data_IF_222708378356
#
_entry.id   IF_222708378356
#
_cell.length_a   1.000
_cell.length_b   1.000
_cell.length_c   1.000
_cell.angle_alpha   90.00
_cell.angle_beta   90.00
_cell.angle_gamma   90.00
#
_symmetry.space_group_name_H-M   'P 1'
#
loop_
_entity.id
_entity.type
_entity.pdbx_description
1 polymer ?
#
# COMPACT_ATOMS: atom_id res chain seq x y z
N UNK A 1 -18.99 -40.75 38.65
CA UNK A 1 -18.18 -40.20 38.97
C UNK A 1 -16.61 -40.17 38.74
N UNK A 2 -16.26 -41.41 38.38
CA UNK A 2 -15.32 -41.48 37.30
C UNK A 2 -15.29 -40.41 36.18
N UNK A 3 -16.28 -40.67 35.19
CA UNK A 3 -16.54 -40.01 33.69
C UNK A 3 -16.69 -38.83 34.05
N UNK A 4 -16.74 -37.69 34.90
CA UNK A 4 -17.01 -36.51 35.27
C UNK A 4 -15.60 -35.90 35.82
N UNK A 5 -14.41 -37.19 36.10
CA UNK A 5 -13.61 -36.76 36.84
C UNK A 5 -12.24 -36.21 35.71
N UNK A 6 -12.69 -37.19 34.90
CA UNK A 6 -11.87 -37.45 33.33
C UNK A 6 -12.67 -36.33 32.61
N UNK A 7 -13.32 -36.02 32.25
CA UNK A 7 -13.92 -34.56 31.83
C UNK A 7 -13.09 -33.39 32.67
N UNK A 8 -13.33 -33.17 33.66
CA UNK A 8 -12.76 -32.11 34.05
C UNK A 8 -11.30 -32.07 34.45
N UNK A 9 -10.37 -32.88 34.39
CA UNK A 9 -9.07 -33.60 34.03
C UNK A 9 -8.41 -33.30 32.96
N UNK A 10 -10.03 -33.20 31.45
CA UNK A 10 -9.31 -33.30 29.89
C UNK A 10 -9.45 -31.28 30.48
N UNK A 11 -10.45 -31.09 30.83
CA UNK A 11 -10.78 -29.18 30.54
C UNK A 11 -9.44 -28.69 31.40
N UNK A 12 -9.25 -29.31 32.52
CA UNK A 12 -7.82 -28.64 32.96
C UNK A 12 -6.76 -28.86 32.33
N UNK A 13 -6.17 -30.18 31.76
CA UNK A 13 -5.13 -30.18 31.23
C UNK A 13 -5.82 -29.27 29.64
N UNK A 14 -6.71 -28.80 29.36
CA UNK A 14 -7.30 -28.35 27.68
C UNK A 14 -6.68 -26.66 28.48
N UNK A 15 -7.23 -26.49 29.55
CA UNK A 15 -6.75 -24.51 30.26
C UNK A 15 -5.02 -24.50 30.56
N UNK A 16 -4.90 -25.51 30.57
CA UNK A 16 -3.16 -25.59 31.10
C UNK A 16 -2.44 -25.56 29.63
N UNK A 17 -2.40 -26.53 28.57
CA UNK A 17 -1.84 -26.88 27.63
C UNK A 17 -2.12 -25.14 26.92
N UNK A 18 -3.36 -25.01 27.02
CA UNK A 18 -3.79 -23.49 26.63
C UNK A 18 -3.17 -22.14 27.03
N UNK A 19 -2.17 -22.28 27.96
CA UNK A 19 -1.43 -20.90 28.77
C UNK A 19 -0.04 -20.68 28.36
N UNK A 20 0.43 -21.78 27.38
CA UNK A 20 1.78 -21.49 27.20
C UNK A 20 1.52 -20.36 25.63
N UNK A 21 1.55 -19.36 25.76
CA UNK A 21 1.68 -18.57 24.90
C UNK A 21 2.44 -18.60 23.58
N UNK A 22 2.31 -18.48 22.55
CA UNK A 22 2.91 -18.87 21.62
C UNK A 22 4.21 -17.78 21.08
N UNK A 23 5.41 -18.18 20.46
CA UNK A 23 6.35 -17.22 20.50
C UNK A 23 6.03 -15.83 19.60
N UNK A 24 4.61 -15.95 18.56
CA UNK A 24 4.06 -15.10 18.27
C UNK A 24 3.53 -14.05 19.26
N UNK A 25 2.83 -14.72 19.83
CA UNK A 25 2.11 -14.08 21.02
C UNK A 25 3.18 -13.29 22.09
N UNK A 26 3.87 -13.78 22.23
CA UNK A 26 5.26 -13.17 23.47
C UNK A 26 5.30 -11.77 22.42
N UNK A 27 6.30 -12.03 21.51
CA UNK A 27 6.25 -10.68 20.75
C UNK A 27 5.62 -10.12 20.24
N UNK A 28 4.21 -10.20 20.02
CA UNK A 28 3.28 -9.03 19.57
C UNK A 28 2.80 -8.40 21.20
N UNK A 29 2.96 -8.82 22.38
CA UNK A 29 2.40 -8.31 23.48
C UNK A 29 3.80 -7.59 23.97
N UNK A 30 5.07 -8.11 23.84
CA UNK A 30 6.81 -7.17 24.09
C UNK A 30 6.76 -5.87 23.36
N UNK A 31 6.10 -5.72 21.98
CA UNK A 31 6.20 -4.28 21.01
C UNK A 31 4.63 -3.93 21.62
N UNK A 32 3.58 -4.82 21.81
CA UNK A 32 2.56 -3.69 22.06
C UNK A 32 2.89 -2.19 22.65
N UNK A 33 3.43 -2.26 23.75
CA UNK A 33 3.64 -0.77 24.41
C UNK A 33 4.29 0.26 23.26
N UNK A 34 5.03 -0.45 22.53
CA UNK A 34 5.95 0.62 21.59
C UNK A 34 4.53 1.29 20.15
N UNK A 35 4.01 -0.40 19.83
CA UNK A 35 2.48 -0.17 18.65
C UNK A 35 2.08 1.19 19.74
N UNK A 36 1.42 1.14 20.71
CA UNK A 36 0.75 2.01 21.44
C UNK A 36 1.11 3.45 21.37
N UNK A 37 2.52 3.77 21.50
CA UNK A 37 2.80 4.95 21.49
C UNK A 37 2.96 5.19 20.36
N UNK A 38 3.45 5.06 19.56
CA UNK A 38 3.34 5.30 18.30
C UNK A 38 1.84 5.43 17.28
N UNK A 39 0.91 4.67 17.97
CA UNK A 39 -0.48 4.75 17.53
C UNK A 39 -1.28 6.10 17.50
N UNK A 40 -0.92 6.12 19.46
CA UNK A 40 -1.23 7.32 19.83
C UNK A 40 -0.86 8.41 19.43
N UNK A 41 0.46 8.78 18.71
CA UNK A 41 1.27 9.78 18.04
C UNK A 41 0.38 9.93 16.80
N UNK A 42 0.74 9.18 15.95
CA UNK A 42 0.00 9.16 14.41
C UNK A 42 -1.34 9.51 14.47
N UNK A 43 -2.22 8.83 15.00
CA UNK A 43 -3.64 7.90 15.04
C UNK A 43 -3.89 9.46 16.16
N UNK A 44 -3.40 10.82 16.91
CA UNK A 44 -4.03 11.51 17.63
C UNK A 44 -5.48 11.93 16.68
N UNK A 45 -6.44 11.87 17.56
CA UNK A 45 -7.95 12.54 17.20
C UNK A 45 -8.11 13.87 17.24
N UNK A 46 -8.61 14.55 16.48
CA UNK A 46 -8.90 15.61 16.68
C UNK A 46 -11.20 15.60 16.34
N UNK A 47 -11.57 15.83 17.14
CA UNK A 47 -13.11 15.15 17.22
C UNK A 47 -13.01 13.91 17.37
N UNK A 48 -13.61 12.96 16.48
CA UNK A 48 -14.03 11.80 16.58
C UNK A 48 -12.81 10.51 15.24
N UNK A 49 -12.27 11.52 14.95
CA UNK A 49 -11.47 11.22 13.66
C UNK A 49 -10.10 11.64 13.77
N UNK A 50 -8.89 10.30 13.42
CA UNK A 50 -7.76 10.59 13.46
C UNK A 50 -7.05 11.93 12.28
N UNK A 51 -6.60 12.97 13.11
CA UNK A 51 -5.89 14.19 12.36
C UNK A 51 -5.17 14.31 11.44
N UNK A 52 -4.43 13.27 11.18
CA UNK A 52 -3.65 12.96 9.77
C UNK A 52 -4.42 12.63 8.58
N UNK A 53 -5.64 12.22 8.95
CA UNK A 53 -6.55 12.43 7.76
C UNK A 53 -7.11 13.48 7.47
N UNK A 54 -7.35 14.02 8.28
CA UNK A 54 -7.99 16.01 7.63
C UNK A 54 -6.78 16.10 7.42
N UNK A 55 -5.45 16.18 7.71
CA UNK A 55 -4.37 16.59 6.69
C UNK A 55 -3.96 16.25 6.03
N UNK A 56 -3.95 14.72 5.65
CA UNK A 56 -3.83 14.16 3.97
C UNK A 56 -4.91 14.30 3.30
N UNK A 57 -6.20 14.89 3.41
CA UNK A 57 -7.47 14.86 2.39
C UNK A 57 -7.46 16.28 2.17
N UNK A 58 -7.26 16.78 3.37
CA UNK A 58 -7.16 18.37 3.16
C UNK A 58 -6.05 19.10 2.14
N UNK A 59 -4.64 18.75 1.98
CA UNK A 59 -3.63 18.71 1.38
C UNK A 59 -3.87 18.45 0.04
N UNK A 60 -4.57 17.23 -0.31
CA UNK A 60 -4.98 16.48 -1.32
C UNK A 60 -5.59 17.50 -2.30
N UNK A 61 -6.87 17.88 -1.75
CA UNK A 61 -8.24 18.72 -2.21
C UNK A 61 -7.08 20.25 -2.31
N UNK A 62 -6.42 20.70 -1.12
CA UNK A 62 -5.10 22.25 -1.52
C UNK A 62 -5.13 22.03 -2.92
N UNK A 63 -4.13 21.35 -2.88
CA UNK A 63 -3.34 20.81 -4.24
C UNK A 63 -3.80 21.04 -5.45
N UNK A 64 -5.10 19.76 -5.49
CA UNK A 64 -6.06 19.86 -6.38
C UNK A 64 -6.95 21.46 -7.10
N UNK A 65 -6.87 22.03 -5.67
CA UNK A 65 -7.37 23.26 -6.35
C UNK A 65 -6.03 24.40 -6.69
N UNK A 66 -5.10 24.64 -6.14
CA UNK A 66 -4.21 25.21 -6.66
C UNK A 66 -3.89 25.33 -7.93
N UNK A 67 -3.17 23.67 -8.05
CA UNK A 67 -2.65 23.44 -9.40
C UNK A 67 -3.97 23.42 -10.85
N UNK A 68 -5.08 23.78 -10.26
CA UNK A 68 -6.20 23.29 -11.08
C UNK A 68 -6.48 22.40 -11.52
N UNK A 69 -6.74 21.29 -10.79
CA UNK A 69 -6.94 20.07 -11.15
C UNK A 69 -6.16 19.29 -11.99
N UNK A 70 -4.66 19.36 -11.69
CA UNK A 70 -3.47 18.56 -12.64
C UNK A 70 -4.24 16.67 -13.51
N UNK A 71 -4.73 16.51 -12.37
CA UNK A 71 -5.30 15.22 -12.58
C UNK A 71 -6.22 14.78 -13.43
N UNK A 72 -6.83 16.15 -14.20
CA UNK A 72 -7.53 16.04 -14.99
C UNK A 72 -7.05 16.55 -16.40
N UNK A 73 -6.80 17.79 -16.10
CA UNK A 73 -6.04 18.37 -17.34
C UNK A 73 -4.74 17.95 -18.12
N UNK A 74 -3.97 16.84 -17.03
CA UNK A 74 -2.52 16.63 -17.72
C UNK A 74 -2.55 15.09 -17.35
N UNK A 75 -3.70 14.05 -17.60
CA UNK A 75 -3.83 13.06 -17.30
C UNK A 75 -3.01 12.50 -18.91
N UNK A 76 -3.37 13.09 -19.53
CA UNK A 76 -3.13 12.50 -21.08
C UNK A 76 -1.22 12.49 -21.03
N UNK A 77 -1.12 13.61 -20.71
CA UNK A 77 0.38 14.30 -21.00
C UNK A 77 1.14 13.56 -20.05
N UNK A 78 0.57 13.14 -19.05
CA UNK A 78 1.50 11.77 -18.36
C UNK A 78 1.66 10.84 -18.71
N UNK A 79 0.50 10.04 -19.54
CA UNK A 79 0.97 9.01 -20.15
C UNK A 79 1.93 9.14 -21.54
N UNK A 80 1.57 10.23 -21.94
CA UNK A 80 2.89 10.15 -23.12
C UNK A 80 4.31 10.76 -22.81
N UNK A 81 4.01 11.26 -21.75
CA UNK A 81 5.68 11.02 -20.80
C UNK A 81 6.12 9.73 -20.88
N UNK A 82 5.38 8.69 -20.06
CA UNK A 82 6.12 7.87 -19.71
C UNK A 82 5.98 6.37 -20.76
N UNK A 83 5.12 7.05 -21.94
CA UNK A 83 5.49 6.20 -23.56
C UNK A 83 6.81 7.09 -24.03
N UNK A 84 7.41 8.01 -23.15
CA UNK A 84 8.60 8.39 -24.09
C UNK A 84 8.30 9.89 -25.51
N UNK A 85 7.60 9.83 -25.34
CA UNK A 85 6.96 10.66 -26.55
C UNK A 85 7.91 12.11 -26.43
N UNK A 86 8.11 13.06 -25.21
CA UNK A 86 8.87 14.09 -25.04
C UNK A 86 10.33 13.42 -24.89
N UNK A 87 10.69 12.43 -25.05
CA UNK A 87 12.77 11.68 -24.53
C UNK A 87 13.18 12.70 -24.94
N UNK A 88 12.96 13.11 -26.86
CA UNK A 88 13.78 14.14 -27.27
C UNK A 88 13.73 15.11 -26.53
N UNK A 89 13.01 15.74 -25.86
CA UNK A 89 13.24 17.31 -25.59
C UNK A 89 13.87 17.63 -24.31
N UNK A 90 14.34 15.88 -23.54
CA UNK A 90 15.33 15.62 -22.79
C UNK A 90 16.51 15.66 -22.75
N UNK A 91 16.56 15.14 -24.00
CA UNK A 91 18.08 14.87 -24.69
C UNK A 91 18.94 16.11 -25.20
N UNK A 92 18.09 17.13 -25.23
CA UNK A 92 18.96 18.35 -26.24
C UNK A 92 19.85 19.37 -25.54
N UNK A 93 19.80 19.12 -23.77
CA UNK A 93 20.57 19.83 -23.18
C UNK A 93 21.31 19.53 -22.34
N UNK A 94 22.38 19.01 -22.15
CA UNK A 94 23.62 18.12 -21.95
C UNK A 94 23.87 16.34 -22.09
N UNK A 95 25.30 16.04 -22.17
CA UNK A 95 25.06 14.46 -22.11
C UNK A 95 24.84 14.13 -20.28
N UNK A 96 24.83 15.08 -19.57
CA UNK A 96 24.90 14.80 -17.88
C UNK A 96 23.39 14.21 -17.59
N UNK A 97 23.37 13.11 -17.94
CA UNK A 97 21.61 12.55 -17.55
C UNK A 97 21.72 12.07 -16.14
N UNK A 98 21.58 12.83 -15.67
CA UNK A 98 21.42 12.64 -13.73
C UNK A 98 20.30 11.77 -13.90
N UNK A 99 20.47 10.92 -13.82
CA UNK A 99 19.30 9.52 -13.13
C UNK A 99 19.92 8.30 -13.38
N UNK A 100 19.27 7.05 -12.27
CA UNK A 100 19.27 5.66 -12.95
C UNK A 100 18.32 5.12 -13.70
N UNK A 101 17.42 5.28 -14.09
CA UNK A 101 16.16 4.63 -14.37
C UNK A 101 14.68 5.31 -14.95
N UNK A 102 13.95 5.02 -16.43
CA UNK A 102 13.53 5.55 -17.24
C UNK A 102 12.34 6.00 -16.30
N UNK A 103 11.33 6.82 -16.83
CA UNK A 103 10.10 7.33 -16.16
C UNK A 103 9.17 6.44 -16.28
N UNK A 104 9.00 5.40 -16.90
CA UNK A 104 8.12 3.93 -16.78
C UNK A 104 8.76 2.75 -15.49
N UNK A 105 10.13 3.30 -15.52
CA UNK A 105 11.02 2.26 -14.13
C UNK A 105 10.52 2.59 -13.12
N UNK A 106 10.65 4.17 -13.02
CA UNK A 106 10.08 4.68 -11.65
C UNK A 106 8.61 4.93 -11.27
N UNK A 107 7.78 4.63 -12.12
CA UNK A 107 6.75 4.54 -12.35
C UNK A 107 6.02 3.36 -11.71
N UNK A 108 6.38 2.08 -12.33
CA UNK A 108 6.67 0.74 -11.83
C UNK A 108 6.90 0.75 -10.47
N UNK A 109 8.39 1.01 -10.31
CA UNK A 109 9.07 0.70 -8.69
C UNK A 109 8.36 1.62 -7.68
N UNK A 110 7.23 2.89 -8.07
CA UNK A 110 6.36 3.11 -7.07
C UNK A 110 5.07 2.64 -7.23
N UNK A 111 4.62 2.31 -8.26
CA UNK A 111 3.24 1.34 -8.83
C UNK A 111 3.27 -0.33 -7.45
N UNK A 112 4.97 -0.72 -7.60
CA UNK A 112 5.22 -2.22 -6.92
C UNK A 112 4.82 -1.57 -5.46
N UNK A 113 5.27 -0.47 -5.05
CA UNK A 113 5.12 0.00 -3.55
C UNK A 113 3.50 -0.16 -3.00
N UNK A 114 3.00 0.61 -3.60
CA UNK A 114 1.50 0.89 -3.28
C UNK A 114 0.48 -0.22 -3.83
N UNK A 115 0.74 -0.66 -5.14
CA UNK A 115 -0.60 -2.05 -5.38
C UNK A 115 0.27 -2.92 -4.53
N UNK A 116 -0.74 -3.50 -3.69
CA UNK A 116 0.01 -4.19 -2.83
C UNK A 116 -1.28 -5.01 -2.44
N UNK A 117 -0.98 -6.11 -0.92
CA UNK A 117 -2.17 -6.20 -0.23
C UNK A 117 -3.06 -5.34 0.45
N UNK A 118 -2.87 -3.95 0.28
CA UNK A 118 -4.08 -2.84 0.17
C UNK A 118 -5.19 -3.11 -0.83
N UNK A 119 -4.84 -3.05 -2.29
CA UNK A 119 -5.75 -2.98 -2.73
C UNK A 119 -6.55 -4.78 -2.95
N UNK A 120 -6.15 -5.51 -2.09
CA UNK A 120 -6.73 -7.00 -1.98
C UNK A 120 -7.78 -6.74 -0.36
N UNK A 121 -7.19 -7.18 0.50
CA UNK A 121 -7.35 -7.21 2.00
C UNK A 121 -7.47 -5.84 2.31
N UNK A 122 -7.04 -4.85 2.19
CA UNK A 122 -7.72 -3.68 2.56
C UNK A 122 -9.16 -3.06 1.95
N UNK A 123 -9.75 -3.32 1.32
CA UNK A 123 -10.57 -2.86 0.07
C UNK A 123 -11.82 -3.82 0.65
N UNK A 124 -11.05 -4.94 1.08
CA UNK A 124 -12.40 -5.94 1.64
C UNK A 124 -12.74 -5.75 2.89
N UNK A 125 -11.47 -4.96 3.53
CA UNK A 125 -11.90 -4.52 5.38
C UNK A 125 -12.52 -2.91 4.62
N UNK A 126 -12.62 -2.27 3.97
CA UNK A 126 -13.25 -0.63 3.80
C UNK A 126 -14.49 -1.86 3.88
N UNK A 127 -14.69 -2.22 2.63
CA UNK A 127 -16.57 -2.86 2.78
C UNK A 127 -16.90 -3.47 3.58
N UNK A 128 -15.95 -4.38 4.69
CA UNK A 128 -16.63 -5.07 5.83
C UNK A 128 -17.29 -3.19 6.82
N UNK A 129 -16.09 -3.12 7.11
CA UNK A 129 -16.62 -2.19 8.08
C UNK A 129 -17.31 -0.99 7.47
N UNK A 130 -17.68 0.09 6.34
CA UNK A 130 -17.94 0.89 5.72
C UNK A 130 -18.97 0.84 5.00
N UNK A 131 -19.34 -0.39 4.73
CA UNK A 131 -20.54 -0.63 3.33
C UNK A 131 -19.71 -0.60 2.08
N UNK A 132 -20.90 -0.95 0.86
CA UNK A 132 -20.28 -0.44 -0.31
C UNK A 132 -19.91 0.91 -0.66
N UNK A 133 -20.36 1.57 0.55
CA UNK A 133 -20.42 3.18 -0.03
C UNK A 133 -18.90 4.05 0.31
N UNK A 134 -18.10 3.06 1.04
CA UNK A 134 -16.89 3.13 1.24
C UNK A 134 -15.83 3.21 -0.21
N UNK A 135 -16.40 2.33 -1.03
CA UNK A 135 -15.70 2.32 -2.45
C UNK A 135 -15.72 3.83 -3.00
N UNK A 136 -17.04 4.64 -3.21
CA UNK A 136 -17.46 6.22 -3.48
C UNK A 136 -15.93 7.08 -2.74
N UNK A 137 -15.37 7.07 -1.68
CA UNK A 137 -15.02 7.91 -0.68
C UNK A 137 -13.59 7.65 -0.99
N UNK A 138 -13.40 6.05 -1.29
CA UNK A 138 -11.81 5.92 -1.72
C UNK A 138 -11.32 6.57 -3.42
N UNK A 139 -12.59 6.53 -4.16
CA UNK A 139 -12.25 6.58 -5.44
C UNK A 139 -11.57 8.10 -5.13
N UNK A 140 -12.67 8.99 -4.57
CA UNK A 140 -12.71 10.06 -4.47
C UNK A 140 -11.29 10.62 -3.72
N UNK A 141 -11.18 10.00 -3.25
CA UNK A 141 -9.43 10.16 -2.34
C UNK A 141 -8.61 9.85 -3.43
N UNK A 142 -8.69 8.89 -3.95
CA UNK A 142 -7.30 8.44 -5.24
C UNK A 142 -7.38 9.73 -6.37
N UNK A 143 -8.38 10.30 -6.78
CA UNK A 143 -8.62 11.38 -7.81
C UNK A 143 -7.86 12.26 -7.00
N UNK A 144 -8.46 12.92 -5.45
CA UNK A 144 -7.45 14.24 -5.53
C UNK A 144 -6.08 13.88 -5.13
N UNK A 145 -5.92 12.79 -4.51
CA UNK A 145 -4.29 12.05 -3.82
C UNK A 145 -3.16 12.24 -5.28
N UNK A 146 -3.78 12.03 -6.52
CA UNK A 146 -2.35 12.61 -7.60
C UNK A 146 -2.35 14.06 -7.76
N UNK A 147 -3.19 14.39 -7.48
CA UNK A 147 -2.60 15.97 -7.13
C UNK A 147 -1.38 16.10 -5.96
N UNK A 148 -1.98 15.37 -5.25
CA UNK A 148 -0.10 15.02 -4.05
C UNK A 148 0.79 14.52 -4.56
N UNK A 149 0.48 13.40 -5.13
CA UNK A 149 1.74 12.90 -5.95
C UNK A 149 2.25 14.01 -6.91
N UNK A 150 1.62 14.19 -7.43
CA UNK A 150 2.40 15.21 -8.72
C UNK A 150 3.13 16.28 -7.77
N UNK A 151 2.50 16.86 -6.23
CA UNK A 151 3.61 17.41 -5.94
C UNK A 151 4.56 16.66 -5.18
N UNK A 152 4.71 16.05 -4.73
CA UNK A 152 5.50 15.05 -3.63
C UNK A 152 6.89 14.54 -4.37
N UNK A 153 6.72 14.43 -5.82
CA UNK A 153 7.44 13.53 -6.89
C UNK A 153 8.09 14.73 -7.59
N UNK A 154 7.37 15.86 -7.99
CA UNK A 154 7.94 16.80 -8.59
C UNK A 154 9.28 18.01 -7.39
N UNK A 155 8.95 17.95 -6.27
CA UNK A 155 9.66 18.21 -5.34
C UNK A 155 10.87 17.15 -5.20
N UNK A 156 10.94 15.68 -4.76
CA UNK A 156 11.43 14.68 -4.94
C UNK A 156 12.78 14.74 -6.18
N UNK A 157 12.64 15.10 -7.19
CA UNK A 157 13.40 15.06 -8.37
C UNK A 157 14.02 16.58 -8.50
N UNK A 158 13.41 17.44 -7.83
CA UNK A 158 14.00 19.03 -8.02
C UNK A 158 15.08 18.98 -6.70
N UNK A 159 14.33 18.30 -5.36
CA UNK A 159 15.79 18.27 -4.99
C UNK A 159 16.63 17.65 -4.48
N UNK A 160 16.57 16.76 -5.22
CA UNK A 160 17.56 15.28 -4.89
C UNK A 160 18.81 15.73 -5.25
N UNK A 161 20.20 14.82 -4.81
CA UNK A 161 21.72 14.77 -4.82
C UNK A 161 21.65 13.73 -5.92
N UNK A 162 22.60 13.86 -6.74
CA UNK A 162 23.18 12.86 -7.82
C UNK A 162 24.76 13.43 -7.33
N UNK A 163 25.48 11.85 -6.55
CA UNK A 163 26.71 11.58 -6.79
C UNK A 163 27.49 11.64 -7.84
N UNK A 164 28.94 11.58 -7.59
CA UNK A 164 30.01 11.27 -8.92
C UNK A 164 30.04 9.89 -9.70
N UNK A 165 29.37 9.36 -9.44
CA UNK A 165 29.38 8.02 -9.23
C UNK A 165 27.60 7.83 -10.52
N UNK A 166 26.60 8.85 -9.98
CA UNK A 166 25.46 8.66 -10.49
C UNK A 166 24.54 8.64 -9.67
N UNK A 167 24.71 8.31 -9.14
CA UNK A 167 23.49 7.43 -7.69
C UNK A 167 22.94 8.38 -7.36
N UNK A 168 21.71 8.50 -7.11
CA UNK A 168 20.30 9.64 -6.72
C UNK A 168 20.15 9.45 -5.69
N UNK A 169 19.93 10.36 -4.45
CA UNK A 169 19.36 10.04 -3.54
C UNK A 169 18.54 11.40 -3.29
N UNK A 170 17.21 10.87 -2.65
CA UNK A 170 16.36 12.18 -3.02
C UNK A 170 14.76 11.47 -2.11
N UNK A 171 14.14 12.07 -2.53
CA UNK A 171 12.71 11.94 -1.29
C UNK A 171 12.57 13.18 -0.71
N UNK A 172 11.75 12.88 0.52
CA UNK A 172 11.19 13.94 1.91
C UNK A 172 12.55 14.30 2.26
N UNK A 173 13.61 14.03 2.58
CA UNK A 173 14.60 13.92 3.46
C UNK A 173 15.27 15.04 2.89
N UNK A 174 15.52 14.65 1.29
CA UNK A 174 15.85 15.87 0.44
C UNK A 174 15.13 17.48 0.48
N UNK A 175 13.97 17.04 0.04
CA UNK A 175 13.03 18.31 0.21
C UNK A 175 12.53 19.11 1.02
N UNK A 176 12.56 18.24 2.51
CA UNK A 176 12.69 18.79 3.79
C UNK A 176 13.47 19.74 3.87
N UNK A 177 14.83 19.08 4.04
CA UNK A 177 16.64 19.93 4.11
C UNK A 177 16.42 21.34 3.26
N UNK A 178 16.42 20.71 2.19
CA UNK A 178 16.50 21.86 1.27
C UNK A 178 15.42 22.82 1.15
N UNK A 179 14.20 22.49 0.75
CA UNK A 179 13.24 23.42 0.43
C UNK A 179 12.68 24.44 1.55
N UNK A 180 12.97 23.71 2.58
CA UNK A 180 12.79 24.76 4.28
C UNK A 180 14.22 25.45 4.65
N UNK A 181 15.11 24.99 4.23
CA UNK A 181 16.32 26.22 4.03
C UNK A 181 16.08 27.09 3.44
N UNK A 182 15.51 27.19 2.32
CA UNK A 182 16.15 28.04 1.17
C UNK A 182 14.48 29.48 1.76
N UNK A 183 13.32 28.65 2.59
CA UNK A 183 12.33 29.48 2.79
C UNK A 183 12.86 29.96 4.53
N UNK A 184 14.17 29.92 4.87
CA UNK A 184 14.56 30.31 6.52
C UNK A 184 14.13 29.29 7.31
N UNK A 185 13.27 28.28 7.14
CA UNK A 185 13.21 27.40 8.16
C UNK A 185 14.48 26.65 8.08
N UNK A 186 15.19 26.20 8.40
CA UNK A 186 16.58 25.25 8.30
C UNK A 186 16.73 23.94 9.36
N UNK A 187 16.29 24.59 10.54
CA UNK A 187 15.98 23.83 11.64
C UNK A 187 14.92 22.92 11.41
N UNK A 188 13.56 23.44 10.94
CA UNK A 188 12.73 22.95 11.36
C UNK A 188 12.58 21.97 9.74
N UNK A 189 13.44 21.44 8.78
CA UNK A 189 13.87 21.13 7.57
C UNK A 189 14.65 20.05 8.06
N UNK A 190 15.61 20.07 8.89
CA UNK A 190 16.09 19.12 9.32
C UNK A 190 15.47 18.03 10.42
N UNK A 191 14.56 18.51 11.84
CA UNK A 191 14.26 17.92 12.32
C UNK A 191 12.90 17.13 11.57
N UNK A 192 12.02 17.84 10.58
CA UNK A 192 11.51 16.76 9.93
C UNK A 192 11.78 15.76 9.08
N UNK A 193 13.35 16.03 8.20
CA UNK A 193 13.94 15.19 7.22
C UNK A 193 14.10 13.82 8.32
N UNK A 194 14.50 13.81 9.76
CA UNK A 194 14.70 13.41 10.22
C UNK A 194 13.87 11.98 10.99
N UNK A 195 12.93 12.95 11.15
CA UNK A 195 11.70 12.75 11.72
C UNK A 195 11.45 11.47 10.35
N UNK A 196 10.69 12.01 9.45
CA UNK A 196 10.53 11.30 8.27
C UNK A 196 11.31 10.12 7.70
N UNK A 197 12.87 10.05 7.94
CA UNK A 197 13.43 9.20 7.95
C UNK A 197 13.68 7.94 8.53
N UNK A 198 12.95 8.22 9.91
CA UNK A 198 13.18 6.88 10.87
C UNK A 198 11.48 6.35 10.61
N UNK A 199 10.62 7.75 10.62
CA UNK A 199 9.24 6.67 10.01
C UNK A 199 9.42 6.21 8.83
N UNK A 200 10.42 6.18 7.81
CA UNK A 200 9.92 5.41 6.74
C UNK A 200 10.80 4.22 6.79
N UNK A 201 12.28 4.23 7.86
CA UNK A 201 12.29 3.12 8.18
C UNK A 201 11.85 1.46 8.90
N UNK A 202 11.20 2.85 9.81
CA UNK A 202 9.82 2.17 10.49
C UNK A 202 8.58 1.38 9.51
N UNK A 203 8.25 1.97 8.55
CA UNK A 203 7.16 1.97 7.74
C UNK A 203 7.97 0.54 6.51
N UNK A 204 9.41 0.94 6.33
CA UNK A 204 9.80 -0.31 5.42
C UNK A 204 10.07 -1.95 6.57
N UNK A 205 10.18 -1.79 7.84
CA UNK A 205 10.02 -3.10 8.41
C UNK A 205 8.54 -3.79 8.57
N UNK A 206 7.71 -2.65 8.82
CA UNK A 206 6.48 -3.50 9.36
C UNK A 206 5.30 -3.21 7.73
N UNK A 207 5.20 -2.03 7.51
CA UNK A 207 3.90 -2.22 6.61
C UNK A 207 4.45 -2.95 5.19
N UNK A 208 5.99 -2.71 4.78
CA UNK A 208 6.42 -2.72 3.78
C UNK A 208 7.13 -4.62 3.95
N UNK A 209 7.43 -4.76 4.83
CA UNK A 209 7.89 -6.56 4.99
C UNK A 209 7.00 -7.50 5.71
N UNK A 210 7.50 -6.75 6.97
CA UNK A 210 6.36 -7.97 7.97
C UNK A 210 5.21 -7.85 7.46
N UNK A 211 4.25 -6.68 7.60
CA UNK A 211 2.65 -6.81 7.02
C UNK A 211 2.37 -7.76 5.43
N UNK A 212 2.96 -7.24 4.32
CA UNK A 212 3.28 -8.39 3.28
C UNK A 212 3.56 -9.42 3.34
N UNK A 213 4.62 -9.97 4.19
CA UNK A 213 5.44 -11.43 3.83
C UNK A 213 3.89 -12.21 5.26
N UNK A 214 3.84 -11.61 6.02
CA UNK A 214 2.43 -11.63 6.63
C UNK A 214 1.39 -12.68 5.87
N UNK A 215 0.50 -11.27 5.21
CA UNK A 215 -0.68 -11.89 4.51
C UNK A 215 0.06 -13.29 3.48
N UNK A 216 1.23 -12.75 2.68
CA UNK A 216 1.48 -13.93 2.08
C UNK A 216 1.82 -14.90 1.98
N UNK A 217 2.03 -15.69 3.41
CA UNK A 217 2.63 -16.61 4.59
C UNK A 217 0.55 -17.38 4.75
N UNK A 218 0.28 -16.31 5.55
CA UNK A 218 -1.38 -17.07 5.33
C UNK A 218 -1.92 -17.76 4.19
N UNK A 219 -2.24 -16.73 3.26
CA UNK A 219 -3.18 -17.66 1.68
C UNK A 219 -1.98 -18.62 1.42
N UNK A 220 -0.70 -19.00 1.55
CA UNK A 220 0.01 -19.77 0.96
C UNK A 220 -0.08 -21.18 2.20
N UNK A 221 -0.12 -20.93 3.42
CA UNK A 221 -0.60 -21.58 4.82
C UNK A 221 -1.82 -22.47 4.57
N UNK A 222 -2.78 -21.69 3.89
CA UNK A 222 -4.32 -22.06 3.55
C UNK A 222 -4.17 -23.00 2.38
N UNK A 223 -3.71 -22.59 1.26
CA UNK A 223 -3.89 -23.49 0.28
C UNK A 223 -2.90 -24.65 0.07
N UNK A 224 -2.06 -24.70 0.93
CA UNK A 224 -1.25 -26.10 0.84
C UNK A 224 -1.44 -27.03 2.20
N UNK A 225 -2.27 -26.26 2.94
CA UNK A 225 -2.79 -26.94 3.97
C UNK A 225 -1.82 -27.27 4.85
N UNK A 226 -1.37 -26.37 5.20
CA UNK A 226 0.38 -26.71 6.55
C UNK A 226 -0.59 -25.33 7.57
N UNK A 227 -1.51 -25.62 8.86
CA UNK A 227 -1.63 -24.79 10.03
C UNK A 227 -0.27 -25.40 11.12
N UNK A 228 1.02 -24.94 10.36
CA UNK A 228 2.34 -24.59 11.82
C UNK A 228 2.75 -23.32 11.77
N UNK A 229 3.41 -22.88 12.73
CA UNK A 229 4.06 -21.98 12.74
C UNK A 229 5.33 -22.18 12.55
N UNK A 230 6.09 -23.33 11.81
CA UNK A 230 7.11 -24.05 11.21
C UNK A 230 7.29 -23.45 9.75
N UNK A 231 5.43 -23.97 9.36
CA UNK A 231 5.59 -23.09 7.69
C UNK A 231 5.39 -22.17 7.49
N UNK A 232 5.11 -21.05 8.42
CA UNK A 232 5.21 -19.66 7.93
C UNK A 232 6.42 -19.13 8.40
N UNK A 233 7.43 -19.75 9.05
CA UNK A 233 8.71 -19.36 9.36
C UNK A 233 9.23 -19.42 8.29
N UNK A 234 9.28 -20.91 7.84
CA UNK A 234 9.94 -20.99 6.13
C UNK A 234 9.47 -20.36 5.21
N UNK A 235 7.69 -20.14 4.97
CA UNK A 235 7.71 -19.64 3.81
C UNK A 235 8.14 -18.34 4.02
N UNK A 236 8.57 -16.86 5.09
CA UNK A 236 9.09 -15.96 4.95
C UNK A 236 10.06 -16.05 4.94
N UNK A 237 11.24 -17.25 5.52
CA UNK A 237 12.71 -17.26 4.84
C UNK A 237 12.69 -17.20 3.17
N UNK A 238 11.19 -18.17 2.41
CA UNK A 238 12.32 -18.28 1.38
C UNK A 238 11.90 -16.62 0.90
N UNK A 239 10.61 -15.85 0.83
CA UNK A 239 10.39 -14.41 0.73
C UNK A 239 11.47 -13.78 0.75
N UNK A 240 12.47 -13.84 2.08
CA UNK A 240 13.52 -12.79 2.64
C UNK A 240 14.42 -13.32 1.51
N UNK A 241 14.85 -14.77 1.08
CA UNK A 241 16.06 -14.65 0.00
C UNK A 241 15.52 -13.84 -1.08
N UNK A 242 14.40 -14.17 -1.87
CA UNK A 242 13.75 -13.20 -3.20
C UNK A 242 14.43 -12.41 -3.45
N UNK A 243 13.28 -11.45 -1.72
CA UNK A 243 13.63 -10.30 -1.52
C UNK A 243 14.80 -9.70 -1.54
N UNK A 244 15.33 -9.91 -0.86
CA UNK A 244 17.23 -10.16 -0.59
C UNK A 244 18.17 -10.10 -1.93
N UNK A 245 17.60 -11.36 -2.83
CA UNK A 245 18.60 -11.27 -3.86
C UNK A 245 18.23 -10.14 -5.22
N UNK A 246 17.37 -9.48 -4.93
CA UNK A 246 16.38 -9.00 -5.40
C UNK A 246 17.22 -7.18 -5.55
N UNK A 247 17.09 -6.91 -3.89
CA UNK A 247 17.54 -5.66 -3.22
C UNK A 247 18.76 -4.98 -3.56
N UNK A 248 19.81 -6.62 -3.64
CA UNK A 248 20.87 -6.14 -3.38
C UNK A 248 21.64 -5.56 -4.48
N UNK A 249 21.41 -5.60 -5.69
CA UNK A 249 21.27 -4.81 -7.28
C UNK A 249 20.91 -3.67 -6.72
N UNK A 250 20.21 -3.09 -6.16
CA UNK A 250 20.13 -1.41 -5.95
C UNK A 250 18.83 -1.03 -6.89
N UNK A 251 18.61 0.09 -6.71
CA UNK A 251 17.03 0.80 -7.74
C UNK A 251 17.29 0.17 -9.13
N UNK A 252 18.72 0.18 -10.35
CA UNK A 252 18.78 -0.44 -11.22
C UNK A 252 18.20 -1.35 -11.43
N UNK A 253 18.30 -2.60 -10.26
CA UNK A 253 17.99 -4.15 -10.72
C UNK A 253 15.96 -4.12 -9.88
N UNK A 254 15.83 -3.25 -9.44
CA UNK A 254 14.37 -3.13 -8.79
C UNK A 254 13.75 -3.00 -9.81
N UNK A 255 14.18 -1.85 -10.37
CA UNK A 255 13.25 -0.79 -11.26
C UNK A 255 13.22 -1.81 -12.89
N UNK A 256 14.82 -2.90 -12.72
CA UNK A 256 14.23 -3.77 -14.11
C UNK A 256 13.18 -4.85 -13.55
N UNK A 257 13.25 -5.39 -12.68
CA UNK A 257 12.10 -6.21 -11.93
C UNK A 257 10.86 -5.92 -11.66
N UNK A 258 10.60 -4.88 -11.76
CA UNK A 258 9.13 -4.33 -11.41
C UNK A 258 9.08 -3.93 -12.49
N UNK A 259 9.46 -3.31 -13.59
CA UNK A 259 8.75 -3.20 -14.71
C UNK A 259 8.14 -3.87 -15.82
N UNK A 260 8.87 -5.47 -15.40
CA UNK A 260 7.64 -6.84 -16.07
C UNK A 260 6.98 -7.25 -14.87
N UNK A 261 6.88 -7.17 -13.81
CA UNK A 261 6.42 -8.31 -12.55
C UNK A 261 5.18 -7.32 -12.79
N UNK A 262 5.41 -5.94 -12.32
CA UNK A 262 4.13 -5.19 -11.77
C UNK A 262 3.17 -4.88 -13.10
N UNK A 263 3.32 -5.02 -14.20
CA UNK A 263 2.09 -4.81 -15.37
C UNK A 263 1.51 -6.22 -15.51
N UNK A 264 2.66 -7.15 -15.47
CA UNK A 264 2.17 -8.64 -15.24
C UNK A 264 0.74 -9.05 -14.42
N UNK A 265 1.41 -8.64 -13.16
CA UNK A 265 0.27 -8.67 -11.77
C UNK A 265 -0.51 -7.99 -11.55
N UNK A 266 -0.52 -7.11 -12.05
CA UNK A 266 -2.23 -5.63 -12.71
C UNK A 266 -2.74 -6.30 -13.77
N UNK A 267 -2.45 -6.32 -14.39
CA UNK A 267 -3.21 -7.43 -15.67
C UNK A 267 -3.82 -8.33 -15.35
N UNK A 268 -3.08 -9.20 -14.77
CA UNK A 268 -3.68 -10.36 -14.44
C UNK A 268 -4.38 -10.66 -13.38
N UNK A 269 -4.67 -9.46 -12.25
CA UNK A 269 -5.68 -9.54 -11.39
C UNK A 269 -7.11 -8.67 -12.23
N UNK A 270 -6.37 -7.70 -12.85
CA UNK A 270 -7.50 -6.73 -13.71
C UNK A 270 -8.59 -7.55 -14.39
N UNK A 271 -7.55 -8.49 -15.26
CA UNK A 271 -8.40 -9.68 -16.05
C UNK A 271 -9.32 -10.73 -15.63
N UNK A 272 -9.18 -11.23 -14.13
CA UNK A 272 -10.15 -11.77 -13.59
C UNK A 272 -10.82 -11.35 -12.86
N UNK A 273 -11.02 -9.64 -12.42
CA UNK A 273 -12.02 -8.92 -12.13
C UNK A 273 -12.61 -9.01 -13.02
N UNK A 274 -12.33 -8.33 -14.52
CA UNK A 274 -13.20 -8.52 -15.14
C UNK A 274 -14.00 -9.38 -15.72
N UNK A 275 -13.59 -10.67 -15.66
CA UNK A 275 -14.10 -11.81 -15.83
C UNK A 275 -15.45 -11.69 -15.34
N UNK A 276 -15.36 -11.81 -13.42
CA UNK A 276 -16.46 -12.02 -12.68
C UNK A 276 -17.33 -10.60 -12.94
N UNK A 277 -16.97 -9.79 -12.79
CA UNK A 277 -17.58 -7.96 -13.37
C UNK A 277 -18.14 -8.19 -14.45
N UNK A 278 -17.80 -8.70 -15.69
CA UNK A 278 -18.27 -9.29 -17.17
C UNK A 278 -19.67 -10.15 -17.01
N UNK A 279 -19.05 -11.11 -16.29
CA UNK A 279 -19.99 -12.54 -16.06
C UNK A 279 -21.28 -12.47 -15.36
N UNK A 280 -21.77 -11.49 -14.48
CA UNK A 280 -22.57 -10.38 -13.61
C UNK A 280 -22.90 -9.10 -14.25
N UNK A 281 -22.77 -9.23 -15.45
CA UNK A 281 -23.16 -7.60 -16.18
C UNK A 281 -24.17 -6.95 -15.45
N UNK A 282 -25.52 -7.74 -15.19
CA UNK A 282 -26.96 -7.56 -15.10
C UNK A 282 -26.45 -7.37 -13.42
N UNK A 283 -25.70 -6.73 -12.85
CA UNK A 283 -25.87 -6.26 -11.56
C UNK A 283 -24.54 -5.14 -11.60
N UNK A 284 -24.28 -4.72 -12.86
CA UNK A 284 -23.24 -3.66 -12.62
C UNK A 284 -24.05 -2.57 -12.46
N UNK A 285 -24.45 -2.41 -12.75
CA UNK A 285 -25.65 -0.91 -12.40
C UNK A 285 -26.02 -0.95 -10.92
N UNK A 286 -26.47 -1.61 -10.67
CA UNK A 286 -27.01 -2.13 -9.22
C UNK A 286 -25.87 -1.80 -8.00
N UNK A 287 -24.35 -2.43 -8.47
CA UNK A 287 -23.38 -2.12 -7.43
C UNK A 287 -23.16 -0.89 -7.66
N UNK A 288 -22.85 0.41 -8.41
CA UNK A 288 -22.61 1.35 -8.77
C UNK A 288 -24.06 2.19 -7.67
N UNK A 289 -24.96 1.93 -8.46
CA UNK A 289 -26.34 2.68 -7.65
C UNK A 289 -26.09 2.73 -6.22
N UNK A 290 -25.85 1.16 -6.01
CA UNK A 290 -25.00 1.01 -4.29
C UNK A 290 -24.21 2.06 -3.47
N UNK A 291 -23.01 1.94 -4.23
CA UNK A 291 -21.81 2.11 -4.14
C UNK A 291 -22.48 4.09 -3.55
N UNK A 292 -23.01 4.64 -4.33
CA UNK A 292 -23.54 5.88 -4.22
C UNK A 292 -24.62 5.93 -3.32
N UNK A 293 -25.41 5.31 -2.97
CA UNK A 293 -26.31 5.38 -2.09
C UNK A 293 -25.32 5.52 -0.96
N UNK A 294 -25.36 4.39 -0.55
CA UNK A 294 -24.60 4.00 0.51
C UNK A 294 -23.22 5.23 1.07
N UNK A 295 -22.67 5.67 0.23
CA UNK A 295 -21.96 6.66 0.31
C UNK A 295 -22.59 8.26 0.95
N UNK A 296 -23.49 8.33 0.81
CA UNK A 296 -24.30 9.32 1.62
C UNK A 296 -25.31 9.21 2.33
N UNK A 297 -26.16 7.80 2.12
CA UNK A 297 -27.35 7.48 2.86
C UNK A 297 -26.86 5.57 3.54
N UNK A 298 -25.87 6.02 4.57
CA UNK A 298 -25.58 4.10 4.76
C UNK A 298 -26.33 3.62 5.86
N UNK A 299 -27.14 2.05 5.21
CA UNK A 299 -28.16 1.79 5.83
C UNK A 299 -27.51 0.88 6.37
N UNK A 300 -26.40 0.07 6.81
CA UNK A 300 -25.86 -0.70 7.06
C UNK A 300 -24.54 -0.24 8.50
N UNK A 301 -25.11 0.86 8.34
CA UNK A 301 -23.84 1.51 9.48
C UNK A 301 -24.81 2.24 10.90
N UNK A 302 -23.96 1.59 11.85
CA UNK A 302 -25.17 2.22 13.16
C UNK A 302 -24.69 3.39 13.26
N UNK A 303 -23.61 3.70 14.61
CA UNK A 303 -23.17 5.29 15.01
C UNK A 303 -22.50 5.82 14.38
N UNK A 304 -22.41 6.50 13.39
CA UNK A 304 -21.33 7.51 12.70
C UNK A 304 -21.84 7.79 11.60
N UNK A 305 -22.59 7.41 10.68
CA UNK A 305 -23.59 7.67 9.34
C UNK A 305 -22.61 7.75 8.37
N UNK A 306 -22.76 8.65 7.65
CA UNK A 306 -22.37 9.04 6.34
C UNK A 306 -20.63 9.55 6.35
N UNK A 307 -20.12 10.35 7.54
CA UNK A 307 -19.33 10.63 8.03
C UNK A 307 -18.26 9.43 8.65
N UNK A 308 -18.65 8.28 8.78
CA UNK A 308 -17.98 6.97 9.70
C UNK A 308 -17.59 6.35 8.20
N UNK A 309 -18.69 6.69 7.04
CA UNK A 309 -18.48 5.80 5.75
C UNK A 309 -16.77 6.08 5.12
N UNK A 310 -17.10 7.65 5.04
CA UNK A 310 -16.19 8.86 4.40
C UNK A 310 -14.73 8.66 4.81
N UNK A 311 -14.53 8.58 6.52
CA UNK A 311 -13.19 8.47 6.76
C UNK A 311 -12.76 6.69 6.32
N UNK A 312 -13.87 5.81 6.74
CA UNK A 312 -13.08 4.49 6.50
C UNK A 312 -12.64 4.52 4.88
N UNK A 313 -13.22 5.12 3.95
CA UNK A 313 -12.78 5.18 2.47
C UNK A 313 -11.49 5.72 2.04
N UNK A 314 -11.45 7.13 3.29
CA UNK A 314 -10.27 8.10 3.15
C UNK A 314 -8.87 7.22 3.53
N UNK A 315 -9.25 6.99 4.79
CA UNK A 315 -8.30 5.66 5.92
C UNK A 315 -7.77 4.65 4.79
N UNK A 316 -8.93 4.13 4.17
CA UNK A 316 -8.26 2.93 3.16
C UNK A 316 -7.32 3.41 2.08
N UNK A 317 -7.74 4.15 1.43
CA UNK A 317 -7.21 5.18 0.32
C UNK A 317 -5.83 5.55 0.03
N UNK A 318 -5.72 6.17 1.70
CA UNK A 318 -4.37 6.47 1.83
C UNK A 318 -3.69 5.89 2.16
N UNK A 319 -4.13 4.66 2.94
CA UNK A 319 -3.46 3.48 3.23
C UNK A 319 -2.82 2.70 1.74
N UNK A 320 -3.59 2.47 0.66
CA UNK A 320 -3.36 2.04 -0.14
C UNK A 320 -2.27 2.74 -1.29
N UNK A 321 -3.10 4.33 -1.71
CA UNK A 321 -1.93 4.91 -2.54
C UNK A 321 -1.07 6.07 -1.68
N UNK A 322 -0.81 5.55 -0.82
CA UNK A 322 0.37 6.30 0.22
C UNK A 322 0.53 8.01 -0.55
N UNK A 323 -0.56 8.78 -1.10
CA UNK A 323 -0.55 9.92 -1.30
C UNK A 323 -0.33 10.83 0.26
N UNK A 324 0.63 11.65 -0.26
CA UNK A 324 1.02 12.30 0.68
C UNK A 324 1.67 12.17 2.22
N UNK A 325 2.00 10.78 1.80
CA UNK A 325 3.08 9.82 2.73
C UNK A 325 4.62 10.12 2.44
N UNK A 326 4.82 10.86 0.98
CA UNK A 326 5.81 11.06 0.27
C UNK A 326 6.90 9.82 0.20
N UNK A 327 6.53 8.65 0.18
CA UNK A 327 7.60 7.81 -0.18
C UNK A 327 7.46 7.26 -1.67
N UNK A 328 7.33 7.55 -2.25
CA UNK A 328 6.87 7.17 -3.61
C UNK A 328 8.02 8.49 -4.10
N UNK A 329 8.01 9.57 -3.85
CA UNK A 329 8.97 10.34 -4.33
C UNK A 329 10.82 10.11 -4.07
N UNK A 330 10.73 9.05 -3.32
CA UNK A 330 12.34 8.30 -3.32
C UNK A 330 12.39 7.29 -4.47
N UNK A 331 11.62 6.75 -5.41
CA UNK A 331 11.28 5.97 -5.96
C UNK A 331 11.34 7.21 -7.60
N UNK A 332 10.59 7.84 -7.76
CA UNK A 332 10.53 9.08 -8.54
C UNK A 332 11.94 9.41 -8.61
N UNK A 333 12.58 10.02 -7.53
CA UNK A 333 13.76 10.72 -7.34
C UNK A 333 15.01 10.24 -8.70
N UNK A 334 14.76 9.03 -8.68
CA UNK A 334 16.24 8.49 -9.69
C UNK A 334 15.85 8.31 -10.89
N UNK A 335 14.91 9.05 -11.35
CA UNK A 335 14.58 8.94 -12.58
C UNK A 335 15.11 9.77 -13.27
N UNK A 336 15.66 9.40 -14.84
CA UNK A 336 16.48 10.61 -15.34
C UNK A 336 15.52 11.66 -16.54
N UNK A 337 15.72 12.79 -15.80
CA UNK A 337 15.10 13.65 -16.30
C UNK A 337 15.57 15.41 -16.07
N UNK A 338 15.81 16.05 -16.37
CA UNK A 338 16.35 17.06 -16.37
C UNK A 338 14.67 18.23 -16.03
N UNK A 339 13.44 17.61 -15.97
CA UNK A 339 12.55 18.27 -15.73
C UNK A 339 11.69 17.78 -14.60
N UNK A 340 12.05 17.90 -13.57
CA UNK A 340 11.06 17.93 -12.43
C UNK A 340 9.83 17.68 -12.13
N UNK A 341 9.04 18.35 -13.39
CA UNK A 341 7.82 18.26 -13.41
C UNK A 341 6.84 17.23 -14.35
N UNK A 342 7.61 16.73 -15.44
CA UNK A 342 7.31 15.96 -16.08
C UNK A 342 7.40 14.44 -15.38
N UNK A 343 8.38 13.73 -14.39
CA UNK A 343 8.27 13.21 -13.41
C UNK A 343 7.01 13.08 -12.21
N UNK A 344 6.82 14.45 -11.67
CA UNK A 344 5.36 15.01 -10.95
C UNK A 344 4.07 14.54 -12.00
N UNK A 345 3.97 14.50 -13.06
CA UNK A 345 3.19 14.14 -13.92
C UNK A 345 2.81 12.76 -14.20
N UNK A 346 4.15 11.83 -14.33
CA UNK A 346 4.06 10.93 -14.17
C UNK A 346 3.24 9.86 -13.25
N UNK A 347 3.79 10.43 -11.80
CA UNK A 347 3.31 10.20 -10.67
C UNK A 347 1.86 10.33 -9.97
N UNK A 348 1.24 11.40 -11.30
CA UNK A 348 -0.46 11.06 -11.05
C UNK A 348 -0.88 10.10 -11.59
N UNK A 349 -0.36 9.04 -12.39
CA UNK A 349 -0.66 7.86 -12.71
C UNK A 349 -0.71 6.92 -11.47
N UNK A 350 -0.03 6.83 -10.46
CA UNK A 350 0.19 5.87 -9.52
C UNK A 350 -1.25 5.83 -8.71
N UNK A 351 -1.40 6.72 -8.02
CA UNK A 351 -3.43 6.29 -7.47
C UNK A 351 -4.29 6.49 -8.45
N UNK A 352 -4.29 6.54 -9.65
CA UNK A 352 -4.97 6.17 -10.80
C UNK A 352 -5.39 4.69 -10.59
N UNK A 353 -3.82 4.33 -10.98
CA UNK A 353 -3.80 2.58 -11.28
C UNK A 353 -3.74 2.24 -9.77
N UNK A 354 -3.77 2.36 -9.01
CA UNK A 354 -3.69 1.96 -7.72
C UNK A 354 -5.19 1.65 -7.23
N UNK A 355 -6.13 3.21 -6.66
CA UNK A 355 -7.32 3.10 -6.09
C UNK A 355 -8.25 3.04 -6.91
N UNK A 356 -7.95 3.94 -7.97
CA UNK A 356 -9.40 4.30 -9.04
C UNK A 356 -9.46 3.15 -10.08
N UNK A 357 -8.60 2.58 -10.04
CA UNK A 357 -8.75 1.16 -10.88
C UNK A 357 -8.69 0.20 -10.10
N UNK A 358 -7.83 -0.57 -9.96
CA UNK A 358 -7.46 -1.55 -8.87
C UNK A 358 -8.52 -1.83 -7.85
N UNK A 359 -8.55 -1.17 -7.12
CA UNK A 359 -9.22 -1.14 -5.98
C UNK A 359 -10.68 -1.35 -5.77
N UNK A 360 -10.95 -0.30 -7.04
CA UNK A 360 -12.50 -0.16 -7.40
C UNK A 360 -12.76 -1.77 -8.10
N UNK A 361 -11.78 -2.22 -9.00
CA UNK A 361 -12.39 -3.43 -9.50
C UNK A 361 -12.41 -4.59 -8.64
N UNK A 362 -11.90 -4.70 -7.34
CA UNK A 362 -11.84 -5.71 -6.15
C UNK A 362 -13.04 -4.90 -5.57
N UNK A 363 -13.43 -4.22 -5.09
CA UNK A 363 -15.04 -3.34 -4.54
C UNK A 363 -15.62 -4.32 -5.67
N UNK A 364 -16.02 -4.09 -6.40
CA UNK A 364 -17.16 -4.51 -7.46
C UNK A 364 -17.56 -5.94 -7.42
N UNK A 365 -16.34 -6.67 -7.37
CA UNK A 365 -15.98 -8.58 -6.71
C UNK A 365 -16.72 -8.59 -5.88
N UNK A 366 -16.51 -7.89 -4.70
CA UNK A 366 -17.14 -7.91 -3.90
C UNK A 366 -18.33 -7.71 -3.06
N UNK A 367 -18.90 -6.92 -3.62
CA UNK A 367 -19.97 -6.15 -4.16
C UNK A 367 -21.11 -6.79 -4.74
N UNK A 368 -20.67 -7.31 -5.79
CA UNK A 368 -21.37 -8.04 -6.74
C UNK A 368 -21.48 -9.93 -6.25
N UNK A 369 -20.69 -10.15 -5.32
CA UNK A 369 -20.75 -11.11 -4.21
C UNK A 369 -22.01 -11.06 -3.49
N UNK A 370 -21.95 -9.91 -2.40
CA UNK A 370 -22.77 -9.77 -1.48
C UNK A 370 -24.19 -9.62 -2.25
N UNK A 371 -24.19 -9.33 -3.23
CA UNK A 371 -25.92 -9.65 -3.80
C UNK A 371 -26.47 -10.74 -3.27
N UNK A 372 -26.06 -11.46 -3.06
CA UNK A 372 -26.51 -13.27 -2.48
C UNK A 372 -26.92 -12.72 -0.98
N UNK A 373 -26.64 -11.91 -0.31
CA UNK A 373 -26.77 -11.82 1.14
C UNK A 373 -25.59 -12.37 2.07
N UNK A 374 -24.48 -13.02 1.10
CA UNK A 374 -23.34 -14.01 1.78
C UNK A 374 -23.09 -13.25 3.15
N UNK A 375 -22.99 -11.98 3.09
CA UNK A 375 -22.46 -11.30 4.48
C UNK A 375 -22.87 -10.39 5.47
N UNK A 376 -22.90 -9.93 6.50
CA UNK A 376 -23.30 -8.16 6.98
C UNK A 376 -22.22 -7.42 6.57
N UNK A 377 -22.71 -6.46 6.05
CA UNK A 377 -21.99 -4.75 6.69
C UNK A 377 -22.01 -4.42 8.00
N UNK A 378 -20.64 -3.43 8.36
CA UNK A 378 -20.84 -2.80 9.58
C UNK A 378 -19.98 -3.43 10.87
N UNK A 379 -19.44 -4.82 10.45
CA UNK A 379 -18.33 -5.64 11.59
C UNK A 379 -17.33 -4.97 11.95
N UNK A 380 -16.38 -5.61 13.14
CA UNK A 380 -15.26 -5.27 13.66
C UNK A 380 -14.36 -5.54 12.45
N UNK A 381 -14.58 -5.56 11.23
CA UNK A 381 -12.77 -5.88 10.15
C UNK A 381 -13.09 -7.03 9.56
N UNK A 382 -13.86 -8.17 10.08
CA UNK A 382 -14.06 -9.09 9.60
C UNK A 382 -15.49 -9.94 9.34
N UNK A 383 -16.29 -10.51 8.68
CA UNK A 383 -17.25 -10.83 8.24
C UNK A 383 -17.44 -12.49 8.47
N UNK A 384 -18.35 -12.59 8.66
CA UNK A 384 -19.20 -14.62 9.00
C UNK A 384 -20.08 -14.34 7.31
N UNK A 385 -18.97 -15.90 6.87
CA UNK A 385 -19.92 -16.13 5.46
C UNK A 385 -20.10 -17.95 5.75
N UNK A 386 -21.24 -18.27 6.00
CA UNK A 386 -21.18 -19.82 6.15
C UNK A 386 -21.08 -19.90 7.01
N UNK A 387 -21.06 -19.30 8.38
CA UNK A 387 -20.71 -19.67 9.90
C UNK A 387 -19.24 -19.56 10.30
N UNK A 388 -18.44 -19.04 9.17
CA UNK A 388 -16.78 -18.90 9.03
C UNK A 388 -16.32 -17.32 9.19
N UNK A 389 -15.46 -17.13 9.84
CA UNK A 389 -15.02 -15.31 9.80
C UNK A 389 -13.78 -15.68 9.00
N UNK A 390 -14.45 -14.53 8.31
CA UNK A 390 -13.15 -14.15 7.38
C UNK A 390 -12.59 -13.00 7.36
N UNK A 391 -11.29 -12.37 7.37
CA UNK A 391 -11.25 -10.95 7.28
C UNK A 391 -10.05 -10.39 5.87
N UNK A 392 -10.03 -9.54 5.38
CA UNK A 392 -8.93 -9.05 4.46
C UNK A 392 -9.17 -9.33 3.37
N UNK A 393 -7.93 -10.08 3.04
CA UNK A 393 -7.55 -10.69 2.00
C UNK A 393 -8.56 -12.34 1.76
N UNK A 394 -9.19 -12.90 2.91
CA UNK A 394 -10.19 -14.23 2.73
C UNK A 394 -11.05 -13.83 2.37
N UNK A 395 -12.01 -12.75 2.53
CA UNK A 395 -13.12 -11.99 1.92
C UNK A 395 -12.88 -11.90 0.25
N UNK A 396 -11.87 -11.58 0.12
CA UNK A 396 -11.71 -11.22 -1.27
C UNK A 396 -11.59 -12.84 -2.05
N UNK A 397 -11.08 -13.32 -1.51
CA UNK A 397 -10.57 -15.29 -2.26
C UNK A 397 -11.92 -15.48 -1.98
N UNK A 398 -12.91 -15.29 -0.80
CA UNK A 398 -14.21 -16.47 -1.20
C UNK A 398 -15.11 -15.57 -2.21
N UNK A 399 -15.17 -14.59 -2.47
CA UNK A 399 -15.84 -13.68 -3.31
C UNK A 399 -15.37 -14.07 -4.87
N UNK A 400 -13.93 -14.12 -5.02
CA UNK A 400 -13.67 -15.20 -6.35
C UNK A 400 -13.83 -16.49 -6.10
N UNK A 401 -13.93 -17.21 -5.32
CA UNK A 401 -14.17 -18.42 -5.39
C UNK A 401 -15.35 -18.84 -6.14
N UNK A 402 -16.38 -18.13 -5.69
CA UNK A 402 -17.86 -18.39 -6.08
C UNK A 402 -17.89 -18.24 -7.49
N UNK A 403 -17.02 -17.53 -8.20
CA UNK A 403 -17.07 -17.18 -9.63
C UNK A 403 -16.00 -17.86 -10.63
N UNK A 404 -15.26 -18.21 -10.12
CA UNK A 404 -13.85 -18.65 -10.43
C UNK A 404 -13.56 -20.31 -9.84
N UNK A 405 -14.41 -21.24 -10.07
CA UNK A 405 -13.18 -22.26 -9.33
C UNK A 405 -11.89 -22.53 -9.91
N UNK A 406 -11.55 -22.82 -8.32
CA UNK A 406 -9.83 -22.98 -8.27
C UNK A 406 -9.06 -21.55 -8.55
N UNK A 407 -9.92 -20.66 -7.84
CA UNK A 407 -9.26 -18.85 -8.09
C UNK A 407 -8.40 -19.32 -6.51
N UNK A 408 -8.52 -20.09 -5.70
CA UNK A 408 -7.49 -19.92 -4.90
C UNK A 408 -5.79 -19.87 -5.11
N UNK A 409 -5.84 -20.86 -6.17
CA UNK A 409 -4.49 -20.98 -6.94
C UNK A 409 -4.23 -19.45 -7.07
N UNK A 410 -4.86 -18.69 -7.97
CA UNK A 410 -4.74 -17.35 -8.45
C UNK A 410 -4.77 -17.15 -7.67
N UNK A 411 -5.35 -16.41 -6.62
CA UNK A 411 -5.48 -15.44 -5.94
C UNK A 411 -4.79 -15.52 -4.57
N UNK A 412 -3.63 -16.61 -4.28
CA UNK A 412 -2.64 -16.97 -3.87
C UNK A 412 -1.55 -16.33 -4.39
N UNK A 413 -1.47 -16.64 -5.67
CA UNK A 413 -0.62 -16.21 -7.00
C UNK A 413 0.05 -14.64 -6.38
N UNK A 414 -1.25 -14.25 -7.07
CA UNK A 414 -1.63 -13.01 -7.03
C UNK A 414 -1.07 -12.03 -5.64
N UNK A 415 -1.62 -12.53 -4.20
CA UNK A 415 -1.14 -11.90 -3.22
C UNK A 415 0.03 -11.82 -3.29
N UNK A 416 0.93 -13.29 -3.28
CA UNK A 416 2.78 -13.43 -3.32
C UNK A 416 3.40 -12.44 -4.31
N UNK A 417 2.90 -12.34 -5.34
CA UNK A 417 3.08 -11.35 -6.09
C UNK A 417 3.66 -10.17 -5.71
N UNK A 418 2.04 -9.08 -5.58
CA UNK A 418 1.74 -8.12 -4.82
C UNK A 418 2.72 -7.97 -3.37
N UNK A 419 2.77 -8.68 -2.22
CA UNK A 419 3.81 -8.87 -1.42
C UNK A 419 4.76 -8.70 -1.79
N UNK A 420 5.41 -9.39 -2.41
CA UNK A 420 7.06 -9.61 -3.09
C UNK A 420 7.01 -8.33 -3.56
N UNK A 421 6.60 -7.78 -4.75
CA UNK A 421 6.16 -5.86 -5.13
C UNK A 421 6.99 -5.00 -4.15
N UNK A 422 5.71 -5.34 -3.27
CA UNK A 422 5.71 -3.84 -2.42
C UNK A 422 7.09 -4.21 -1.71
N UNK A 423 7.19 -5.43 -0.83
CA UNK A 423 8.66 -5.63 -0.16
C UNK A 423 9.98 -5.26 -0.51
N UNK A 424 9.67 -5.14 -2.11
CA UNK A 424 11.18 -5.25 -2.94
C UNK A 424 11.10 -3.29 -2.72
N UNK A 425 9.80 -2.14 -2.99
CA UNK A 425 10.10 -1.28 -3.35
C UNK A 425 10.21 -0.63 -2.44
N UNK A 426 9.48 -0.72 -0.82
CA UNK A 426 9.55 -0.31 0.23
C UNK A 426 11.54 -0.64 0.90
N UNK A 427 11.86 -1.49 0.47
CA UNK A 427 12.93 -1.77 0.96
C UNK A 427 14.14 -1.49 0.59
N UNK A 428 13.68 -0.48 -0.74
CA UNK A 428 14.58 0.80 -1.57
C UNK A 428 14.07 2.54 -0.32
N UNK A 429 12.85 2.27 -0.43
CA UNK A 429 12.46 3.11 0.90
C UNK A 429 13.21 3.72 1.71
N UNK A 430 12.84 2.56 2.20
CA UNK A 430 13.58 2.94 3.92
C UNK A 430 15.23 2.70 3.81
N UNK A 431 15.67 1.97 3.12
CA UNK A 431 17.59 1.95 2.70
C UNK A 431 18.14 3.34 2.19
N UNK A 432 17.25 3.84 1.62
CA UNK A 432 17.25 5.47 1.30
C UNK A 432 17.33 6.34 2.12
N UNK A 433 16.09 6.46 3.31
CA UNK A 433 16.52 6.61 4.39
C UNK A 433 17.50 6.32 5.28
N UNK A 434 17.71 5.26 5.70
CA UNK A 434 18.75 4.17 6.32
C UNK A 434 20.25 5.56 5.95
N UNK A 435 20.44 5.56 4.24
CA UNK A 435 21.60 6.19 4.31
C UNK A 435 21.67 7.34 4.63
N UNK A 436 20.43 8.27 4.48
CA UNK A 436 20.18 10.03 4.96
C UNK A 436 20.33 9.97 6.50
N UNK A 437 20.21 9.04 7.20
CA UNK A 437 20.37 8.96 8.91
C UNK A 437 21.92 8.02 9.20
N UNK A 438 22.52 7.52 8.64
CA UNK A 438 23.74 6.72 9.16
C UNK A 438 24.71 6.64 8.12
N UNK A 439 24.67 7.48 6.89
CA UNK A 439 25.84 7.65 5.75
C UNK A 439 25.68 6.41 4.63
N UNK A 440 26.05 7.11 3.61
CA UNK A 440 26.08 6.17 2.46
C UNK A 440 27.24 5.13 2.42
N UNK A 441 27.81 4.93 3.30
CA UNK A 441 28.98 3.59 3.51
C UNK A 441 28.41 2.24 3.48
N UNK A 442 29.69 1.28 2.43
CA UNK A 442 29.13 0.14 2.05
C UNK A 442 28.36 -0.87 3.39
N UNK A 443 29.23 -0.23 4.63
CA UNK A 443 28.58 -1.49 5.76
C UNK A 443 27.53 -0.61 6.33
N UNK A 444 26.91 0.11 6.15
CA UNK A 444 25.74 0.89 6.25
C UNK A 444 24.59 0.35 5.40
N UNK A 445 24.66 0.06 4.46
CA UNK A 445 24.14 -0.40 3.72
C UNK A 445 24.04 -1.88 3.64
N UNK A 446 24.74 -2.46 4.21
CA UNK A 446 24.75 -3.98 3.97
C UNK A 446 24.09 -4.55 5.50
N UNK A 447 24.07 -3.42 6.64
CA UNK A 447 23.23 -3.45 7.85
C UNK A 447 21.80 -3.43 7.69
N UNK A 448 21.57 -2.53 6.93
CA UNK A 448 19.89 -2.37 6.79
C UNK A 448 19.71 -3.45 5.52
N UNK A 449 20.64 -4.14 4.32
CA UNK A 449 19.69 -5.24 4.12
C UNK A 449 19.78 -6.17 5.09
N UNK A 450 20.42 -6.27 5.90
CA UNK A 450 20.69 -7.73 6.76
C UNK A 450 19.61 -7.80 7.57
N UNK A 451 18.64 -6.56 7.73
CA UNK A 451 17.78 -6.17 8.91
C UNK A 451 16.24 -6.05 8.24
N UNK A 452 16.38 -5.77 6.46
CA UNK A 452 15.35 -5.54 6.24
C UNK A 452 15.12 -7.53 5.50
#
# INVERSE_FOLDING_TARGET
MNYMIAQILNLINYSILSQEKGLDQRIDEAFQPVSDIFSGVIFFTVGDYPFVIYLLVGSALFFTLVFLFPNIRYFATAINVVRGKYDNLEKTESDSKDGEVSHFQALATAVSGTVGNGNIAGVALAIALGGPGATFWMIVCGLIGMSTKFVECTLGVHYRDVDKDGVVYGGPMYYLTKGLKERGFEKLGKVAAVIFAICCIGGSFGGGNAAQSNQAAIVLKDLLGYDSTFAGAMIGLILAILVGIIIIGGIKRIASVTEKVVPFMALLYILACLYIIGSNFSFIDDAFKLIITEAFNPTAIGVGGTISVLMIGFQRAAFSNEAGAGSASIAHSAVKTNYAASEGLVALLEPFIDTVVICTMTALVIIIFNFSGAFMYGGEGGVLIDGVLYEGAGITAKAFDQYIPGSEYFLTTAVVLFAVSTMISWSYYGIQSWKYLFGKGRVADMVYKFMC
#
